data_IF_249319804229
#
_entry.id   IF_249319804229
#
_cell.length_a   1.000
_cell.length_b   1.000
_cell.length_c   1.000
_cell.angle_alpha   90.00
_cell.angle_beta   90.00
_cell.angle_gamma   90.00
#
_symmetry.space_group_name_H-M   'P 1'
#
loop_
_entity.id
_entity.type
_entity.pdbx_description
1 polymer ?
#
# COMPACT_ATOMS: atom_id res chain seq x y z
N UNK A 1 -44.65 27.22 -12.10
CA UNK A 1 -45.71 27.54 -11.37
C UNK A 1 -45.69 29.11 -10.72
N UNK A 2 -44.30 28.99 -10.00
CA UNK A 2 -43.89 30.21 -9.04
C UNK A 2 -43.49 31.43 -10.13
N UNK A 3 -43.16 31.02 -11.20
CA UNK A 3 -42.66 32.29 -12.04
C UNK A 3 -43.77 32.82 -12.67
N UNK A 4 -45.34 32.37 -12.12
CA UNK A 4 -46.23 33.30 -12.94
C UNK A 4 -47.06 34.09 -11.66
N UNK A 5 -47.00 33.57 -11.13
CA UNK A 5 -47.39 34.48 -9.50
C UNK A 5 -46.51 35.66 -9.54
N UNK A 6 -45.38 35.66 -9.55
CA UNK A 6 -44.27 37.04 -9.39
C UNK A 6 -44.80 38.22 -9.95
N UNK A 7 -45.60 38.55 -10.65
CA UNK A 7 -46.10 39.52 -12.02
C UNK A 7 -47.75 40.65 -11.27
N UNK A 8 -47.94 40.23 -9.88
CA UNK A 8 -49.49 40.05 -9.53
C UNK A 8 -49.34 41.22 -8.06
N UNK A 9 -48.23 41.17 -7.53
CA UNK A 9 -48.96 41.53 -6.16
C UNK A 9 -48.31 42.92 -5.60
N UNK A 10 -49.15 43.44 -4.82
CA UNK A 10 -49.00 45.44 -4.33
C UNK A 10 -49.45 45.37 -2.91
N UNK A 11 -49.98 44.49 -2.08
CA UNK A 11 -50.44 44.19 -0.84
C UNK A 11 -49.93 43.74 0.05
N UNK A 12 -49.81 44.13 1.29
CA UNK A 12 -49.19 43.39 2.14
C UNK A 12 -49.86 42.11 2.85
N UNK A 13 -50.82 41.68 2.89
CA UNK A 13 -51.42 40.42 2.40
C UNK A 13 -50.60 39.28 1.81
N UNK A 14 -50.16 39.95 0.47
CA UNK A 14 -49.47 39.07 -0.37
C UNK A 14 -48.03 38.56 -0.03
N UNK A 15 -47.69 39.73 0.50
CA UNK A 15 -45.91 39.36 0.71
C UNK A 15 -46.24 38.32 2.19
N UNK A 16 -47.03 38.03 3.12
CA UNK A 16 -47.19 36.84 4.18
C UNK A 16 -47.36 35.74 3.86
N UNK A 17 -48.68 35.97 2.37
CA UNK A 17 -48.74 34.29 1.45
C UNK A 17 -47.38 34.26 0.86
N UNK A 18 -46.42 35.15 0.26
CA UNK A 18 -45.24 34.27 -0.29
C UNK A 18 -44.12 34.06 1.10
N UNK A 19 -44.36 34.15 2.06
CA UNK A 19 -43.11 34.08 3.02
C UNK A 19 -43.16 32.63 3.46
N UNK A 20 -45.10 32.48 4.21
CA UNK A 20 -45.73 31.06 4.24
C UNK A 20 -45.66 30.32 2.96
N UNK A 21 -45.54 30.56 1.97
CA UNK A 21 -45.03 29.57 0.90
C UNK A 21 -43.65 29.06 0.57
N UNK A 22 -43.26 30.06 0.79
CA UNK A 22 -40.89 30.38 1.23
C UNK A 22 -40.69 29.14 2.46
N UNK A 23 -41.53 29.00 3.65
CA UNK A 23 -41.29 28.48 4.46
C UNK A 23 -41.73 27.23 4.79
N UNK A 24 -42.67 27.28 3.75
CA UNK A 24 -43.01 25.51 3.41
C UNK A 24 -42.12 25.01 2.70
N UNK A 25 -41.73 25.32 1.20
CA UNK A 25 -40.38 24.97 0.59
C UNK A 25 -39.44 24.81 1.60
N UNK A 26 -39.31 25.81 2.51
CA UNK A 26 -37.65 25.41 3.15
C UNK A 26 -37.62 24.07 3.91
N UNK A 27 -39.05 23.91 4.53
CA UNK A 27 -39.09 22.81 5.16
C UNK A 27 -39.39 21.48 4.59
N UNK A 28 -39.79 21.36 2.88
CA UNK A 28 -39.47 20.57 2.06
C UNK A 28 -38.10 20.01 1.75
N UNK A 29 -37.53 21.30 1.64
CA UNK A 29 -35.74 20.72 1.00
C UNK A 29 -35.24 20.76 2.34
N UNK A 30 -35.54 20.96 3.15
CA UNK A 30 -34.67 20.66 5.14
C UNK A 30 -34.80 18.93 4.87
N UNK A 31 -36.27 18.78 4.89
CA UNK A 31 -36.89 16.81 4.72
C UNK A 31 -36.09 16.50 3.96
N UNK A 32 -35.90 16.58 2.85
CA UNK A 32 -35.62 16.29 1.57
C UNK A 32 -34.14 16.26 1.57
N UNK A 33 -33.29 17.37 2.51
CA UNK A 33 -31.51 16.95 2.62
C UNK A 33 -31.89 16.23 3.43
N UNK A 34 -32.53 15.75 4.32
CA UNK A 34 -31.97 14.71 5.94
C UNK A 34 -32.46 13.62 4.79
N UNK A 35 -33.43 13.37 4.70
CA UNK A 35 -33.40 12.17 3.96
C UNK A 35 -32.17 11.28 2.68
N UNK A 36 -31.31 12.71 2.25
CA UNK A 36 -30.38 12.28 1.11
C UNK A 36 -29.42 12.13 2.08
N UNK A 37 -28.86 12.93 3.50
CA UNK A 37 -28.03 12.33 4.03
C UNK A 37 -27.92 11.66 4.42
N UNK A 38 -28.95 10.48 5.32
CA UNK A 38 -28.93 9.18 5.78
C UNK A 38 -29.22 8.40 4.45
N UNK A 39 -29.62 8.52 3.24
CA UNK A 39 -29.13 7.62 1.91
C UNK A 39 -27.64 7.77 2.31
N UNK A 40 -27.04 8.82 1.59
CA UNK A 40 -25.59 8.97 1.54
C UNK A 40 -24.60 7.89 2.71
N UNK A 41 -25.23 8.00 4.24
CA UNK A 41 -24.62 7.39 5.32
C UNK A 41 -24.22 6.04 4.79
N UNK A 42 -25.80 5.80 4.90
CA UNK A 42 -26.06 4.36 4.73
C UNK A 42 -25.51 3.28 3.46
N UNK A 43 -25.23 3.71 2.14
CA UNK A 43 -24.44 3.67 0.90
C UNK A 43 -23.33 3.90 1.69
N UNK A 44 -22.45 4.69 2.54
CA UNK A 44 -21.43 4.58 2.67
C UNK A 44 -20.87 3.65 3.55
N UNK A 45 -21.72 3.58 4.36
CA UNK A 45 -21.20 2.39 5.99
C UNK A 45 -21.70 1.00 4.62
N UNK A 46 -22.43 0.52 3.56
CA UNK A 46 -22.33 -0.68 2.63
C UNK A 46 -21.68 -0.47 1.94
N UNK A 47 -20.92 0.42 1.25
CA UNK A 47 -20.01 0.45 0.60
C UNK A 47 -18.35 0.00 1.23
N UNK A 48 -18.19 0.38 2.70
CA UNK A 48 -17.11 -0.36 3.75
C UNK A 48 -17.14 -1.59 4.09
N UNK A 49 -18.57 -2.26 3.59
CA UNK A 49 -18.78 -3.60 4.01
C UNK A 49 -18.10 -4.63 2.69
N UNK A 50 -18.80 -3.96 1.69
CA UNK A 50 -18.58 -4.40 0.25
C UNK A 50 -17.02 -4.45 0.28
N UNK A 51 -15.99 -3.23 1.07
CA UNK A 51 -14.81 -2.82 0.71
C UNK A 51 -14.12 -3.54 1.26
N UNK A 52 -14.34 -4.20 2.16
CA UNK A 52 -13.57 -5.60 3.76
C UNK A 52 -14.27 -7.00 2.55
N UNK A 53 -15.25 -7.12 2.50
CA UNK A 53 -15.44 -8.38 1.36
C UNK A 53 -14.63 -8.74 0.46
N UNK A 54 -14.73 -7.71 -0.31
CA UNK A 54 -13.86 -7.37 -1.71
C UNK A 54 -11.81 -7.86 -0.82
N UNK A 55 -11.40 -6.84 -0.13
CA UNK A 55 -10.19 -7.39 0.33
C UNK A 55 -10.00 -8.97 1.04
N UNK A 56 -10.60 -9.17 1.45
CA UNK A 56 -10.71 -10.93 2.17
C UNK A 56 -10.96 -11.39 1.22
N UNK A 57 -11.61 -11.90 0.04
CA UNK A 57 -11.82 -12.18 -1.44
C UNK A 57 -10.61 -11.91 -2.08
N UNK A 58 -10.19 -10.99 -2.23
CA UNK A 58 -8.28 -10.78 -3.11
C UNK A 58 -7.28 -11.06 -2.42
N UNK A 59 -7.66 -11.88 -1.19
CA UNK A 59 -6.70 -12.32 -0.13
C UNK A 59 -6.72 -14.13 -0.05
N UNK A 60 -7.56 -14.46 -0.12
CA UNK A 60 -8.02 -16.15 -0.37
C UNK A 60 -7.47 -16.24 -2.10
N UNK A 61 -8.15 -15.27 -2.94
CA UNK A 61 -7.44 -15.21 -4.45
C UNK A 61 -6.05 -15.11 -4.66
N UNK A 62 -4.95 -13.95 -3.82
CA UNK A 62 -3.80 -14.29 -3.69
C UNK A 62 -3.39 -15.57 -3.04
N UNK A 63 -4.06 -15.77 -2.16
CA UNK A 63 -3.65 -17.06 -1.51
C UNK A 63 -3.29 -18.52 -2.32
N UNK A 64 -4.25 -18.72 -3.26
CA UNK A 64 -4.53 -19.45 -4.06
C UNK A 64 -3.90 -19.46 -5.21
N UNK A 65 -3.38 -18.63 -5.54
CA UNK A 65 -2.51 -18.45 -6.71
C UNK A 65 -0.95 -18.74 -6.88
N UNK A 66 -0.70 -18.15 -5.11
CA UNK A 66 0.70 -18.20 -4.66
C UNK A 66 0.37 -19.82 -4.44
N UNK A 67 -0.33 -20.56 -4.02
CA UNK A 67 -0.04 -22.17 -3.76
C UNK A 67 -0.10 -23.02 -5.11
N UNK A 68 -0.80 -22.31 -5.91
CA UNK A 68 -0.56 -22.70 -7.48
C UNK A 68 0.70 -22.37 -7.97
N UNK A 69 1.26 -21.39 -7.42
CA UNK A 69 2.64 -21.15 -8.27
C UNK A 69 3.51 -21.81 -7.61
N UNK A 70 3.69 -22.62 -6.28
CA UNK A 70 4.31 -23.36 -5.40
C UNK A 70 4.42 -24.46 -6.34
N UNK A 71 3.05 -25.09 -6.29
CA UNK A 71 2.99 -26.68 -6.52
C UNK A 71 3.45 -26.54 -8.05
N UNK A 72 3.17 -25.68 -9.21
CA UNK A 72 4.02 -25.74 -9.85
C UNK A 72 5.55 -26.20 -10.41
N UNK A 73 6.21 -24.98 -9.20
CA UNK A 73 7.77 -25.44 -9.21
C UNK A 73 8.25 -26.61 -8.58
N UNK A 74 7.20 -27.06 -7.50
CA UNK A 74 7.18 -28.13 -6.75
C UNK A 74 7.66 -29.63 -7.84
N UNK A 75 6.31 -29.40 -8.61
CA UNK A 75 6.04 -30.57 -10.22
C UNK A 75 7.22 -30.40 -10.98
N UNK A 76 7.92 -29.19 -10.96
CA UNK A 76 8.98 -28.69 -12.19
C UNK A 76 10.25 -29.25 -11.60
N UNK A 77 10.32 -29.02 -10.41
CA UNK A 77 11.64 -29.73 -9.23
C UNK A 77 11.81 -31.59 -9.32
N UNK A 78 10.55 -31.78 -9.06
CA UNK A 78 10.19 -32.94 -9.09
C UNK A 78 10.34 -34.13 -10.61
N UNK A 79 10.00 -33.09 -11.91
CA UNK A 79 10.23 -33.54 -13.04
C UNK A 79 11.55 -33.61 -13.70
N UNK A 80 12.32 -32.44 -12.56
CA UNK A 80 14.04 -32.34 -13.08
C UNK A 80 14.83 -33.83 -11.74
N UNK A 81 14.07 -34.23 -10.81
CA UNK A 81 14.45 -34.79 -10.30
C UNK A 81 13.97 -36.96 -10.83
N UNK A 82 13.26 -36.89 -11.16
CA UNK A 82 12.91 -37.99 -12.24
C UNK A 82 14.46 -37.97 -13.57
N UNK A 83 14.59 -37.02 -13.89
CA UNK A 83 15.61 -36.83 -15.05
C UNK A 83 17.22 -37.22 -14.75
N UNK A 84 17.39 -36.82 -13.66
CA UNK A 84 18.76 -36.87 -13.11
C UNK A 84 18.72 -37.28 -11.47
N UNK A 85 18.63 -38.03 -11.14
CA UNK A 85 18.90 -38.48 -10.14
C UNK A 85 19.92 -37.96 -9.02
N UNK A 86 21.28 -38.08 -9.71
CA UNK A 86 22.92 -38.04 -8.89
C UNK A 86 23.61 -37.34 -8.77
N UNK A 87 22.59 -35.82 -9.22
CA UNK A 87 23.40 -34.32 -9.42
C UNK A 87 22.54 -33.82 -7.95
N UNK A 88 20.91 -34.55 -7.77
CA UNK A 88 20.83 -33.80 -7.22
C UNK A 88 20.96 -34.06 -5.71
N UNK A 89 21.60 -34.82 -4.91
CA UNK A 89 21.71 -35.35 -3.76
C UNK A 89 22.86 -34.47 -3.09
N UNK A 90 23.93 -33.46 -3.95
CA UNK A 90 24.86 -32.76 -3.46
C UNK A 90 24.75 -31.62 -3.01
N UNK A 91 23.78 -30.78 -3.09
CA UNK A 91 23.31 -29.69 -2.71
C UNK A 91 22.74 -28.98 -1.61
N UNK A 92 23.35 -29.16 -0.30
CA UNK A 92 22.92 -28.46 0.62
C UNK A 92 21.89 -27.71 0.52
N UNK A 93 20.40 -27.99 1.09
CA UNK A 93 19.44 -27.12 0.75
C UNK A 93 19.53 -25.65 1.47
N UNK A 94 19.86 -24.66 0.53
CA UNK A 94 19.54 -23.06 1.12
C UNK A 94 17.85 -22.95 1.38
N UNK A 95 17.79 -23.07 2.63
CA UNK A 95 16.23 -23.37 3.06
C UNK A 95 15.40 -22.03 2.64
N UNK A 96 14.60 -22.24 1.42
CA UNK A 96 14.02 -21.42 0.73
C UNK A 96 12.81 -20.43 1.54
N UNK A 97 12.72 -19.25 0.92
CA UNK A 97 11.94 -18.16 2.00
C UNK A 97 10.34 -18.58 1.68
N UNK A 98 9.78 -18.71 2.80
CA UNK A 98 7.94 -19.02 2.64
C UNK A 98 7.45 -18.12 1.85
N UNK A 99 6.63 -18.95 1.25
CA UNK A 99 5.56 -18.44 0.07
C UNK A 99 4.83 -17.07 0.80
N UNK A 100 4.04 -17.61 2.42
CA UNK A 100 3.28 -16.94 2.74
C UNK A 100 3.55 -16.07 4.12
N UNK A 101 2.94 -15.11 4.52
CA UNK A 101 3.67 -14.61 5.82
C UNK A 101 1.85 -14.13 6.22
N UNK A 102 1.56 -14.39 6.86
CA UNK A 102 0.59 -13.53 7.85
C UNK A 102 0.58 -12.36 8.46
N UNK A 103 1.65 -12.11 9.67
CA UNK A 103 1.44 -10.89 10.48
C UNK A 103 2.41 -10.05 9.54
N UNK A 104 2.63 -9.28 9.99
CA UNK A 104 3.62 -7.65 9.35
C UNK A 104 4.63 -8.30 10.26
N UNK A 105 4.60 -7.99 11.88
CA UNK A 105 5.46 -8.60 12.60
C UNK A 105 7.12 -9.46 12.11
N UNK A 106 6.23 -10.82 11.25
CA UNK A 106 6.69 -12.19 10.80
C UNK A 106 7.05 -11.58 9.50
N UNK A 107 7.08 -10.50 9.16
CA UNK A 107 7.89 -10.05 7.72
C UNK A 107 8.94 -9.45 8.03
N UNK A 108 9.30 -9.11 9.04
CA UNK A 108 10.54 -8.48 9.19
C UNK A 108 11.37 -9.79 9.56
N UNK A 109 11.21 -10.80 10.74
CA UNK A 109 11.96 -11.64 10.67
C UNK A 109 12.37 -12.61 9.95
N UNK A 110 11.45 -12.68 8.66
CA UNK A 110 11.55 -13.68 7.89
C UNK A 110 12.52 -12.79 6.83
N UNK A 111 12.30 -11.28 6.38
CA UNK A 111 13.32 -10.81 5.63
C UNK A 111 14.52 -10.93 6.12
N UNK A 112 14.98 -10.89 7.90
CA UNK A 112 16.43 -11.05 8.31
C UNK A 112 16.81 -12.34 7.98
N UNK A 113 15.91 -13.52 8.23
CA UNK A 113 16.45 -14.71 7.44
C UNK A 113 16.66 -14.92 6.52
N UNK A 114 16.15 -14.69 5.44
CA UNK A 114 16.24 -15.25 3.84
C UNK A 114 16.30 -14.36 3.07
N UNK A 115 16.11 -12.69 3.72
CA UNK A 115 16.85 -11.69 2.38
C UNK A 115 18.32 -11.04 2.80
N UNK A 116 18.39 -11.23 4.03
CA UNK A 116 19.45 -10.65 4.80
C UNK A 116 20.72 -9.86 4.13
N UNK A 117 20.96 -10.87 2.85
CA UNK A 117 21.99 -10.53 1.76
C UNK A 117 21.80 -9.46 1.07
N UNK A 118 20.79 -9.03 0.78
CA UNK A 118 20.61 -7.66 -0.27
C UNK A 118 19.13 -6.97 0.18
N UNK A 119 18.60 -7.26 1.43
CA UNK A 119 17.87 -5.80 2.02
C UNK A 119 17.99 -5.79 3.18
N UNK A 120 18.16 -4.66 3.52
CA UNK A 120 18.40 -4.40 4.77
C UNK A 120 17.30 -3.31 5.60
N UNK A 121 16.59 -3.23 6.51
CA UNK A 121 15.72 -2.95 7.31
C UNK A 121 16.63 -2.71 8.62
N UNK A 122 16.68 -0.87 8.54
CA UNK A 122 17.25 -0.28 9.56
C UNK A 122 16.03 -0.49 11.09
N UNK A 123 16.81 -1.08 11.74
CA UNK A 123 15.82 -1.03 13.55
C UNK A 123 15.13 0.15 13.35
N UNK A 124 15.54 1.24 13.69
CA UNK A 124 14.51 2.42 13.75
C UNK A 124 13.35 2.31 12.36
N UNK A 125 13.31 1.56 11.45
CA UNK A 125 12.28 1.88 10.64
C UNK A 125 10.96 1.13 10.61
N UNK A 126 10.98 0.31 12.56
CA UNK A 126 9.83 -0.11 12.22
C UNK A 126 8.53 0.88 12.87
N UNK A 127 7.65 0.95 12.93
CA UNK A 127 6.74 1.61 13.56
C UNK A 127 5.48 0.73 13.82
N UNK A 128 4.93 0.86 14.76
CA UNK A 128 3.15 0.42 15.50
C UNK A 128 3.13 -0.62 14.41
N UNK A 129 4.22 -1.88 14.01
CA UNK A 129 3.60 -3.45 13.79
C UNK A 129 2.59 -4.07 15.00
N UNK A 130 2.59 -3.64 15.95
CA UNK A 130 1.66 -4.40 17.05
C UNK A 130 0.13 -4.08 16.75
N UNK A 131 -0.26 -3.04 16.16
CA UNK A 131 -1.17 -1.96 15.48
C UNK A 131 -1.70 -2.82 14.44
N UNK A 132 -0.89 -2.96 13.62
CA UNK A 132 -0.91 -3.73 12.22
C UNK A 132 -1.42 -4.87 12.13
N UNK A 133 -0.74 -5.59 13.15
CA UNK A 133 -1.38 -7.39 13.93
C UNK A 133 -2.23 -7.66 14.60
N UNK A 134 -2.81 -6.44 15.08
CA UNK A 134 -4.17 -6.48 15.87
C UNK A 134 -5.00 -6.25 15.02
N UNK A 135 -5.04 -5.32 13.70
CA UNK A 135 -6.07 -4.77 12.84
C UNK A 135 -6.43 -6.51 11.92
N UNK A 136 -8.02 -6.33 11.57
CA UNK A 136 -8.61 -7.62 10.64
C UNK A 136 -7.85 -7.91 9.98
N UNK A 137 -7.41 -6.54 9.37
CA UNK A 137 -6.51 -6.64 7.24
C UNK A 137 -4.99 -7.39 7.99
N UNK A 138 -4.84 -7.59 8.98
CA UNK A 138 -3.07 -8.20 8.92
C UNK A 138 -2.46 -8.59 8.57
N UNK A 139 -3.65 -10.12 8.24
CA UNK A 139 -2.83 -11.08 6.73
C UNK A 139 -2.43 -10.56 5.69
N UNK A 140 -3.37 -9.74 5.37
CA UNK A 140 -3.58 -9.09 3.89
C UNK A 140 -1.78 -7.94 4.12
N UNK A 141 -1.85 -7.64 4.95
CA UNK A 141 -0.91 -6.55 5.01
C UNK A 141 0.02 -6.89 5.37
N UNK A 142 0.66 -8.45 5.90
CA UNK A 142 1.86 -9.02 6.22
C UNK A 142 2.04 -10.05 5.03
N UNK A 143 1.22 -10.21 4.45
CA UNK A 143 1.68 -11.09 3.10
C UNK A 143 1.90 -10.05 1.96
N UNK A 144 1.54 -9.20 1.74
CA UNK A 144 1.48 -7.86 0.44
C UNK A 144 2.83 -7.00 1.02
N UNK A 145 3.22 -7.08 2.35
CA UNK A 145 4.52 -6.78 2.83
C UNK A 145 5.77 -7.48 2.67
N UNK A 146 5.17 -8.86 2.65
CA UNK A 146 6.61 -9.98 2.32
C UNK A 146 6.55 -9.79 0.93
N UNK A 147 5.52 -10.05 -0.11
CA UNK A 147 5.87 -9.76 -1.65
C UNK A 147 6.15 -8.83 -1.69
N UNK A 148 6.46 -7.32 -1.37
CA UNK A 148 7.09 -6.30 -1.35
C UNK A 148 8.44 -6.57 -0.96
N UNK A 149 8.77 -7.29 0.33
CA UNK A 149 10.06 -7.42 0.24
C UNK A 149 10.49 -8.47 -0.64
N UNK A 150 10.15 -9.42 -1.03
CA UNK A 150 10.98 -10.08 -1.84
C UNK A 150 10.98 -9.46 -3.33
N UNK A 151 10.13 -8.03 -3.63
CA UNK A 151 10.66 -7.87 -5.33
C UNK A 151 11.68 -6.69 -4.74
N UNK A 152 11.80 -6.17 -3.80
CA UNK A 152 12.87 -5.59 -3.30
C UNK A 152 14.50 -6.15 -3.42
N UNK A 153 14.33 -7.56 -2.92
CA UNK A 153 15.63 -7.87 -2.60
C UNK A 153 15.86 -8.61 -4.02
N UNK A 154 14.54 -9.25 -4.73
CA UNK A 154 14.93 -9.34 -6.50
C UNK A 154 15.32 -8.52 -7.21
N UNK A 155 14.71 -7.46 -7.05
CA UNK A 155 15.48 -6.06 -7.81
C UNK A 155 17.02 -5.97 -7.41
N UNK A 156 17.27 -5.71 -6.46
CA UNK A 156 18.57 -5.90 -5.95
C UNK A 156 19.88 -6.95 -6.54
N UNK A 157 19.28 -8.36 -7.04
CA UNK A 157 19.44 -9.00 -6.92
C UNK A 157 20.19 -9.65 -8.46
N UNK A 158 18.87 -8.53 -9.18
CA UNK A 158 19.18 -8.78 -10.67
C UNK A 158 19.83 -7.50 -11.03
N UNK A 159 19.91 -6.31 -10.14
CA UNK A 159 20.82 -5.38 -10.21
C UNK A 159 22.14 -5.98 -10.00
N UNK A 160 22.65 -6.48 -8.68
CA UNK A 160 23.80 -7.28 -8.81
C UNK A 160 24.44 -8.06 -10.23
N UNK A 161 23.37 -8.86 -10.74
CA UNK A 161 23.30 -9.91 -11.68
C UNK A 161 23.74 -8.85 -12.89
N UNK A 162 23.59 -7.34 -13.38
CA UNK A 162 24.24 -6.80 -14.52
C UNK A 162 22.91 -5.77 -14.82
N UNK A 163 21.63 -6.12 -14.30
CA UNK A 163 20.81 -5.61 -14.93
C UNK A 163 20.07 -4.05 -14.63
N UNK A 164 20.65 -3.43 -15.94
CA UNK A 164 20.46 -2.04 -15.83
C UNK A 164 19.57 -1.37 -16.65
N UNK A 165 18.51 -1.54 -16.92
CA UNK A 165 17.05 -1.54 -17.31
C UNK A 165 16.52 -0.29 -16.70
N UNK A 166 16.95 0.56 -16.12
CA UNK A 166 16.35 1.44 -14.90
C UNK A 166 16.12 1.59 -13.73
N UNK A 167 15.57 2.33 -12.87
CA UNK A 167 15.05 1.97 -11.37
C UNK A 167 13.96 1.04 -10.98
N UNK A 168 13.71 0.71 -10.05
CA UNK A 168 13.03 0.29 -9.73
C UNK A 168 11.29 -0.33 -10.38
N UNK A 169 10.96 0.77 -10.92
CA UNK A 169 9.48 1.02 -11.50
C UNK A 169 9.83 0.14 -12.96
N UNK A 170 10.88 0.81 -13.43
CA UNK A 170 11.08 -0.32 -14.74
C UNK A 170 11.51 -1.46 -14.67
N UNK A 171 12.03 -2.12 -13.96
CA UNK A 171 12.37 -3.27 -13.84
C UNK A 171 10.93 -4.08 -13.11
N UNK A 172 10.14 -3.15 -12.19
CA UNK A 172 8.70 -4.34 -12.32
C UNK A 172 8.00 -4.61 -13.52
N UNK A 173 7.97 -3.68 -14.67
CA UNK A 173 7.28 -3.30 -16.07
C UNK A 173 8.60 -4.26 -16.89
N UNK A 174 10.14 -4.69 -16.67
CA UNK A 174 10.68 -4.91 -17.77
C UNK A 174 11.25 -5.84 -17.72
N UNK A 175 11.33 -6.91 -16.24
CA UNK A 175 12.50 -7.29 -16.12
C UNK A 175 12.02 -8.74 -16.50
N UNK A 176 10.63 -9.52 -16.42
CA UNK A 176 9.76 -10.59 -16.81
C UNK A 176 10.00 -11.46 -14.85
N UNK A 177 11.01 -10.84 -14.11
CA UNK A 177 11.14 -11.49 -13.04
C UNK A 177 10.24 -11.78 -12.20
N UNK A 178 9.48 -12.99 -11.95
CA UNK A 178 8.10 -13.56 -11.24
C UNK A 178 7.96 -12.82 -9.80
N UNK A 179 8.93 -12.53 -8.98
CA UNK A 179 8.80 -11.48 -8.17
C UNK A 179 8.60 -10.16 -8.18
N UNK A 180 8.71 -10.00 -9.58
CA UNK A 180 8.21 -8.42 -10.04
C UNK A 180 6.78 -8.28 -9.03
N UNK A 181 6.99 -6.35 -8.64
CA UNK A 181 6.11 -6.08 -7.95
C UNK A 181 5.12 -5.17 -8.82
N UNK A 182 3.64 -5.67 -9.00
CA UNK A 182 2.70 -4.82 -9.59
C UNK A 182 2.88 -3.60 -9.43
N UNK A 183 3.69 -2.96 -9.90
CA UNK A 183 3.58 -1.90 -10.14
C UNK A 183 2.34 -0.90 -10.15
N UNK A 184 1.89 -0.13 -10.06
CA UNK A 184 0.97 1.06 -10.35
C UNK A 184 0.42 2.11 -9.32
N UNK A 185 0.40 3.27 -9.78
CA UNK A 185 0.49 4.37 -9.09
C UNK A 185 -0.04 4.45 -8.03
N UNK A 186 -1.16 3.23 -7.36
CA UNK A 186 -1.85 2.94 -6.25
C UNK A 186 -0.98 2.69 -5.47
N UNK A 187 0.29 1.43 -6.05
CA UNK A 187 0.72 0.53 -5.29
C UNK A 187 2.01 0.85 -4.85
N UNK A 188 2.98 1.71 -6.18
CA UNK A 188 4.40 1.62 -5.82
C UNK A 188 3.98 3.61 -6.18
N UNK A 189 5.12 4.14 -5.72
CA UNK A 189 5.56 5.39 -5.96
C UNK A 189 7.06 5.75 -5.59
N UNK A 190 7.54 6.30 -6.82
CA UNK A 190 9.18 6.24 -7.03
C UNK A 190 9.24 8.01 -6.77
N UNK A 191 8.48 8.89 -6.55
CA UNK A 191 8.70 10.34 -5.87
C UNK A 191 7.30 10.44 -5.23
N UNK A 192 8.01 11.08 -4.35
CA UNK A 192 6.51 11.72 -3.22
C UNK A 192 6.07 13.55 -4.20
N UNK A 193 4.63 13.76 -3.49
CA UNK A 193 4.14 14.22 -4.15
C UNK A 193 4.44 15.77 -3.92
N UNK A 194 4.22 16.59 -4.83
CA UNK A 194 4.89 18.41 -5.18
C UNK A 194 4.46 19.03 -3.66
N UNK A 195 3.50 18.60 -2.95
CA UNK A 195 2.94 19.31 -1.86
C UNK A 195 3.58 18.80 -0.79
N UNK A 196 4.08 17.59 -0.71
CA UNK A 196 5.39 17.12 0.28
C UNK A 196 6.93 17.74 -0.39
N UNK A 197 6.97 17.46 -0.91
CA UNK A 197 8.33 18.13 -1.80
C UNK A 197 8.72 20.03 -1.36
N UNK A 198 7.54 20.36 -1.25
CA UNK A 198 7.67 21.42 -1.69
C UNK A 198 7.59 21.95 0.01
N UNK A 199 7.16 21.09 0.98
CA UNK A 199 6.89 21.92 2.28
C UNK A 199 8.38 21.21 3.60
N UNK A 200 9.07 21.96 3.76
CA UNK A 200 10.12 21.61 4.29
C UNK A 200 9.73 20.72 5.93
N UNK A 201 8.63 21.09 6.60
CA UNK A 201 8.04 20.41 7.20
C UNK A 201 7.58 18.62 7.28
N UNK A 202 6.79 18.93 5.87
CA UNK A 202 6.41 17.46 5.58
C UNK A 202 7.66 16.77 5.25
N UNK A 203 8.37 17.62 4.32
CA UNK A 203 9.87 17.08 3.76
C UNK A 203 10.70 15.85 4.94
N UNK A 204 10.73 16.42 6.26
CA UNK A 204 11.06 16.00 6.99
C UNK A 204 10.87 14.79 7.75
N UNK A 205 9.66 14.48 7.41
CA UNK A 205 8.67 13.66 7.73
C UNK A 205 9.17 12.22 7.18
N UNK A 206 9.99 12.46 6.11
CA UNK A 206 10.44 11.36 4.98
C UNK A 206 11.96 11.49 5.18
N UNK A 207 12.68 11.59 6.73
CA UNK A 207 13.88 11.44 6.58
C UNK A 207 13.99 10.41 7.49
N UNK A 208 14.34 9.52 6.99
CA UNK A 208 14.45 8.06 7.52
C UNK A 208 16.02 7.12 7.46
N UNK A 209 16.10 6.62 9.00
CA UNK A 209 17.29 6.39 9.49
C UNK A 209 18.06 5.53 8.26
N UNK A 210 19.54 5.16 8.03
CA UNK A 210 19.88 4.57 7.53
C UNK A 210 21.45 4.52 8.17
N UNK A 211 22.33 3.46 7.69
CA UNK A 211 23.55 3.44 8.03
C UNK A 211 24.53 4.60 7.81
N UNK A 212 25.60 4.86 8.56
CA UNK A 212 26.65 5.95 8.35
C UNK A 212 27.51 6.06 7.31
N UNK A 213 27.35 4.60 7.00
CA UNK A 213 28.15 4.52 5.22
C UNK A 213 27.78 4.95 4.48
N UNK A 214 25.91 5.03 4.25
CA UNK A 214 25.32 5.10 3.39
C UNK A 214 25.15 6.69 3.28
N UNK A 215 25.00 7.84 4.43
CA UNK A 215 24.71 8.73 4.40
C UNK A 215 25.27 9.16 5.49
N UNK A 216 26.50 10.21 5.89
CA UNK A 216 27.22 10.50 7.91
C UNK A 216 26.40 10.94 8.73
N UNK A 217 25.04 11.99 8.35
CA UNK A 217 24.19 11.96 9.17
C UNK A 217 22.96 10.85 9.59
N UNK A 218 23.59 10.07 9.12
CA UNK A 218 22.41 8.38 9.28
C UNK A 218 20.99 8.52 9.02
N UNK A 219 20.70 10.06 8.19
CA UNK A 219 19.23 9.52 7.60
C UNK A 219 19.69 10.49 6.22
N UNK A 220 18.35 9.77 5.24
CA UNK A 220 18.04 10.38 3.86
C UNK A 220 16.83 10.53 3.77
N UNK A 221 16.60 11.55 3.13
CA UNK A 221 15.35 11.69 2.28
C UNK A 221 14.79 11.09 0.76
N UNK A 222 13.83 9.75 1.66
CA UNK A 222 13.70 8.55 0.70
C UNK A 222 12.15 9.45 0.51
N UNK A 223 11.93 9.04 -0.89
CA UNK A 223 10.66 9.17 -1.76
C UNK A 223 10.04 7.92 -1.94
N UNK A 224 10.50 7.20 -2.51
CA UNK A 224 9.83 6.50 -2.97
C UNK A 224 9.79 5.08 -1.78
N UNK A 225 8.92 4.45 -2.42
CA UNK A 225 7.45 4.01 -1.21
C UNK A 225 6.79 2.83 -2.04
N UNK A 226 6.11 1.45 -1.05
CA UNK A 226 5.30 0.84 -1.35
C UNK A 226 4.46 0.81 -0.70
N UNK A 227 3.22 1.09 -1.24
CA UNK A 227 1.77 1.04 -0.57
C UNK A 227 0.97 -0.66 -0.53
N UNK A 228 0.81 -0.67 0.79
CA UNK A 228 0.71 -2.01 1.43
C UNK A 228 -0.89 -2.02 0.50
N UNK A 229 -1.82 -1.17 1.48
CA UNK A 229 -3.03 -1.11 1.34
C UNK A 229 -3.40 -0.09 0.57
N UNK A 230 -4.52 -0.45 -0.69
CA UNK A 230 -5.45 1.01 -0.96
C UNK A 230 -6.34 1.32 -0.04
N UNK A 231 -6.08 3.08 0.41
CA UNK A 231 -7.44 3.18 0.74
C UNK A 231 -7.07 5.22 1.61
N UNK A 232 -5.86 4.96 2.01
CA UNK A 232 -5.02 5.80 2.55
C UNK A 232 -5.45 6.22 4.27
N UNK A 233 -5.66 5.30 4.53
CA UNK A 233 -6.66 5.22 6.06
C UNK A 233 -5.20 5.18 7.14
N UNK A 234 -5.20 5.67 8.23
CA UNK A 234 -4.45 5.77 9.00
C UNK A 234 -3.85 4.55 9.12
N UNK A 235 -4.16 3.72 9.51
CA UNK A 235 -3.35 1.91 9.50
C UNK A 235 -3.13 1.34 8.46
N UNK A 236 -3.01 2.46 7.07
CA UNK A 236 -2.54 1.70 5.86
C UNK A 236 -1.19 1.86 5.62
N UNK A 237 -0.22 0.10 5.55
CA UNK A 237 0.76 0.37 5.54
C UNK A 237 1.71 1.13 4.45
N UNK A 238 3.03 1.39 4.98
CA UNK A 238 3.89 2.25 3.89
C UNK A 238 5.21 1.42 4.09
N UNK A 239 6.26 1.19 3.05
CA UNK A 239 7.00 0.59 3.14
C UNK A 239 7.91 1.46 2.15
N UNK A 240 9.29 2.27 2.97
CA UNK A 240 9.94 3.80 2.49
C UNK A 240 11.49 3.11 2.10
N UNK A 241 12.16 3.07 0.89
CA UNK A 241 12.95 2.56 0.58
C UNK A 241 14.11 3.37 -0.56
N UNK A 242 15.47 2.33 -0.72
CA UNK A 242 16.83 3.25 -0.91
C UNK A 242 17.06 2.26 -1.41
N UNK A 243 17.56 2.31 -2.49
CA UNK A 243 18.74 1.29 -3.42
C UNK A 243 19.61 1.88 -3.34
N UNK A 244 20.77 1.07 -2.52
CA UNK A 244 22.33 1.74 -2.96
C UNK A 244 23.11 0.98 -3.86
N UNK A 245 23.64 1.56 -5.29
CA UNK A 245 24.02 1.59 -6.19
C UNK A 245 25.33 0.52 -6.27
N UNK A 246 26.14 0.38 -4.76
CA UNK A 246 27.35 0.57 -4.68
C UNK A 246 27.94 -1.46 -4.21
N UNK A 247 26.50 -1.47 -3.59
CA UNK A 247 26.67 -2.80 -3.30
C UNK A 247 25.29 -3.48 -3.30
N UNK A 248 24.78 -2.92 -4.21
CA UNK A 248 23.63 -3.54 -4.71
C UNK A 248 22.30 -4.09 -4.03
N UNK A 249 22.33 -3.18 -2.30
CA UNK A 249 21.91 -3.75 -1.34
C UNK A 249 20.08 -2.53 -1.30
N UNK A 250 19.10 -3.05 -0.66
CA UNK A 250 17.64 -2.18 -1.05
C UNK A 250 18.26 -1.76 0.93
N UNK A 251 17.76 -0.56 1.16
CA UNK A 251 17.76 -0.40 2.34
C UNK A 251 16.44 0.25 2.55
N UNK A 252 15.69 -0.46 3.50
CA UNK A 252 14.39 0.19 4.11
C UNK A 252 14.24 1.27 5.51
N UNK A 253 14.04 2.15 5.24
CA UNK A 253 13.99 3.18 6.41
C UNK A 253 12.78 3.48 7.10
N UNK A 254 11.71 3.16 6.81
CA UNK A 254 10.40 3.28 7.30
C UNK A 254 9.46 1.49 6.50
N UNK A 255 8.95 1.07 7.58
CA UNK A 255 8.05 0.46 7.60
C UNK A 255 7.10 -0.03 9.03
N UNK A 256 5.53 1.25 8.15
CA UNK A 256 4.15 1.17 9.63
C UNK A 256 3.19 1.94 8.73
N UNK A 257 1.85 2.45 9.82
CA UNK A 257 1.23 3.21 9.33
C UNK A 257 1.16 4.46 8.75
N UNK A 258 0.46 5.23 8.02
CA UNK A 258 0.75 5.90 7.28
C UNK A 258 0.36 7.28 8.00
N UNK A 259 -0.12 7.19 9.79
CA UNK A 259 -0.28 8.34 10.25
C UNK A 259 1.08 8.53 11.03
N UNK A 260 1.95 7.90 10.74
CA UNK A 260 3.31 8.67 10.87
C UNK A 260 3.89 9.86 9.25
N UNK A 261 2.98 9.45 8.68
CA UNK A 261 3.42 9.91 7.33
C UNK A 261 2.13 11.14 6.63
N UNK A 262 2.39 12.18 7.91
CA UNK A 262 1.04 12.94 7.23
C UNK A 262 1.65 14.15 6.32
N UNK A 263 0.48 14.37 5.41
CA UNK A 263 -0.19 14.78 4.02
C UNK A 263 -0.81 16.12 4.08
N UNK A 264 -1.11 16.82 3.24
CA UNK A 264 -2.12 18.24 3.04
C UNK A 264 -3.78 17.81 3.28
N UNK A 265 -4.00 16.56 3.78
CA UNK A 265 -4.91 16.47 3.75
C UNK A 265 -5.55 15.29 5.25
N UNK A 266 -4.60 15.31 5.47
CA UNK A 266 -4.66 14.57 7.33
C UNK A 266 -4.20 15.16 8.00
#
# INVERSE_FOLDING_TARGET
MAKRLLEQFGTAGDRELLLELADEQLREADGAIAELREQIRDRDESLEGLALDLGVAAEERAHALRRVEELEHHVLSLQGQLKAPDEFYAQERDEEPPATVARVSDVVEMAGKYLADRLVIHADALHDLDQLDAASTSAAWGQTSWEGFLALHAYASDRAAGWDGGGFWEWCQNSGNLRAWRATEKKLSMVESESINNSPKLRRTREFPVSTDIDPSGKIFMQAHLKIATGGGNLAPRIYFHFDARDCRTHVGFFGPHKWLPNTKT
#
